data_IF_132617087941
#
_entry.id   IF_132617087941
#
_cell.length_a   1.000
_cell.length_b   1.000
_cell.length_c   1.000
_cell.angle_alpha   90.00
_cell.angle_beta   90.00
_cell.angle_gamma   90.00
#
_symmetry.space_group_name_H-M   'P 1'
#
loop_
_entity.id
_entity.type
_entity.pdbx_description
1 polymer ?
#
# COMPACT_ATOMS: atom_id res chain seq x y z
N UNK A 1 148.96 -43.83 -13.97
CA UNK A 1 147.68 -44.26 -13.34
C UNK A 1 146.73 -42.79 -13.18
N UNK A 2 147.01 -41.87 -14.05
CA UNK A 2 146.19 -40.77 -14.25
C UNK A 2 144.37 -41.15 -14.71
N UNK A 3 144.20 -42.48 -15.06
CA UNK A 3 143.30 -43.25 -15.64
C UNK A 3 142.11 -43.23 -14.95
N UNK A 4 142.42 -43.47 -13.63
CA UNK A 4 141.68 -43.85 -12.07
C UNK A 4 141.29 -42.48 -11.86
N UNK A 5 141.60 -41.33 -11.33
CA UNK A 5 141.58 -40.34 -10.85
C UNK A 5 140.78 -39.28 -11.81
N UNK A 6 140.92 -39.54 -13.40
CA UNK A 6 139.67 -39.30 -14.34
C UNK A 6 138.66 -39.78 -14.58
N UNK A 7 138.40 -41.40 -13.86
CA UNK A 7 136.75 -41.96 -13.99
C UNK A 7 136.60 -41.96 -13.23
N UNK A 8 137.30 -41.15 -11.53
CA UNK A 8 136.08 -40.90 -10.88
C UNK A 8 135.97 -39.49 -10.46
N UNK A 9 136.37 -38.63 -11.59
CA UNK A 9 135.71 -37.06 -11.56
C UNK A 9 134.47 -37.29 -12.88
N UNK A 10 134.79 -37.84 -13.59
CA UNK A 10 133.79 -38.39 -14.73
C UNK A 10 133.00 -38.79 -14.08
N UNK A 11 132.79 -40.01 -13.44
CA UNK A 11 131.89 -40.25 -12.52
C UNK A 11 130.54 -39.61 -11.19
N UNK A 12 132.03 -38.85 -10.78
CA UNK A 12 131.02 -37.84 -10.10
C UNK A 12 130.32 -36.91 -11.14
N UNK A 13 131.01 -36.08 -11.61
CA UNK A 13 130.02 -35.40 -12.79
C UNK A 13 128.80 -35.72 -13.63
N UNK A 14 129.08 -37.13 -13.87
CA UNK A 14 127.64 -37.89 -14.55
C UNK A 14 127.08 -38.32 -13.37
N UNK A 15 127.18 -38.38 -11.64
CA UNK A 15 126.13 -38.29 -10.87
C UNK A 15 125.86 -37.14 -10.25
N UNK A 16 126.33 -36.17 -10.77
CA UNK A 16 125.98 -34.68 -10.01
C UNK A 16 124.97 -34.33 -11.47
N UNK A 17 125.11 -34.60 -13.03
CA UNK A 17 124.73 -34.19 -13.78
C UNK A 17 122.95 -34.83 -14.03
N UNK A 18 123.25 -36.21 -13.79
CA UNK A 18 122.06 -37.13 -13.93
C UNK A 18 121.31 -36.69 -12.65
N UNK A 19 121.97 -36.09 -11.19
CA UNK A 19 120.78 -35.79 -9.42
C UNK A 19 120.49 -34.62 -10.04
N UNK A 20 120.88 -33.71 -10.91
CA UNK A 20 120.68 -32.49 -11.04
C UNK A 20 119.15 -32.28 -12.28
N UNK A 21 119.74 -33.29 -13.10
CA UNK A 21 118.76 -33.73 -13.89
C UNK A 21 117.59 -34.52 -13.44
N UNK A 22 117.36 -35.19 -12.64
CA UNK A 22 116.70 -35.95 -11.98
C UNK A 22 115.63 -34.93 -11.21
N UNK A 23 116.54 -34.15 -10.43
CA UNK A 23 115.77 -32.80 -9.64
C UNK A 23 114.72 -32.06 -10.50
N UNK A 24 115.45 -31.95 -11.62
CA UNK A 24 114.78 -31.11 -12.29
C UNK A 24 113.53 -31.54 -13.07
N UNK A 25 113.81 -32.44 -13.85
CA UNK A 25 112.80 -33.42 -14.06
C UNK A 25 111.26 -33.65 -12.41
N UNK A 26 111.77 -33.91 -11.47
CA UNK A 26 110.66 -34.50 -10.61
C UNK A 26 109.99 -32.80 -10.43
N UNK A 27 110.99 -32.19 -10.51
CA UNK A 27 110.29 -30.21 -10.35
C UNK A 27 109.19 -30.15 -11.35
N UNK A 28 109.52 -30.31 -12.35
CA UNK A 28 108.84 -30.30 -13.41
C UNK A 28 107.53 -30.90 -13.84
N UNK A 29 107.70 -32.38 -13.34
CA UNK A 29 106.56 -33.49 -13.09
C UNK A 29 105.65 -32.47 -11.51
N UNK A 30 106.14 -32.21 -10.60
CA UNK A 30 105.38 -31.58 -9.54
C UNK A 30 104.70 -30.22 -10.22
N UNK A 31 105.52 -29.57 -10.67
CA UNK A 31 104.87 -27.90 -11.44
C UNK A 31 103.83 -28.26 -12.26
N UNK A 32 103.68 -29.10 -12.98
CA UNK A 32 102.94 -29.72 -14.07
C UNK A 32 101.86 -30.20 -13.43
N UNK A 33 101.65 -31.36 -12.28
CA UNK A 33 100.52 -31.72 -11.48
C UNK A 33 100.17 -30.54 -10.83
N UNK A 34 100.65 -29.70 -10.33
CA UNK A 34 100.47 -28.74 -9.05
C UNK A 34 99.65 -27.74 -9.90
N UNK A 35 100.02 -27.37 -11.18
CA UNK A 35 98.77 -26.51 -12.66
C UNK A 35 97.74 -26.95 -12.89
N UNK A 36 97.62 -27.70 -12.92
CA UNK A 36 96.58 -28.97 -13.41
C UNK A 36 95.57 -29.14 -12.64
N UNK A 37 96.20 -29.18 -11.22
CA UNK A 37 95.36 -29.37 -9.57
C UNK A 37 94.63 -27.83 -9.65
N UNK A 38 95.47 -26.75 -9.74
CA UNK A 38 94.74 -25.54 -9.73
C UNK A 38 94.07 -25.00 -10.81
N UNK A 39 94.46 -25.56 -11.68
CA UNK A 39 93.20 -25.12 -12.97
C UNK A 39 91.99 -26.19 -12.52
N UNK A 40 92.19 -27.26 -12.75
CA UNK A 40 90.31 -28.06 -12.00
C UNK A 40 90.19 -27.35 -10.61
N UNK A 41 91.25 -27.26 -9.69
CA UNK A 41 90.79 -26.07 -8.83
C UNK A 41 89.43 -25.15 -8.92
N UNK A 42 90.23 -24.04 -9.73
CA UNK A 42 89.24 -22.87 -10.02
C UNK A 42 88.44 -23.03 -11.02
N UNK A 43 88.32 -24.32 -11.83
CA UNK A 43 87.13 -24.20 -12.82
C UNK A 43 85.90 -24.95 -11.76
N UNK A 44 86.14 -25.80 -10.91
CA UNK A 44 85.26 -26.44 -10.05
C UNK A 44 85.08 -25.31 -9.09
N UNK A 45 85.31 -24.47 -8.84
CA UNK A 45 85.37 -23.06 -7.54
C UNK A 45 84.26 -22.23 -8.39
N UNK A 46 84.42 -21.78 -10.00
CA UNK A 46 83.83 -20.78 -11.19
C UNK A 46 82.92 -21.56 -11.15
N UNK A 47 82.45 -22.87 -11.39
CA UNK A 47 81.15 -23.57 -11.68
C UNK A 47 80.38 -23.40 -10.28
N UNK A 48 81.01 -23.63 -9.34
CA UNK A 48 80.26 -23.89 -7.93
C UNK A 48 79.67 -22.57 -7.65
N UNK A 49 80.27 -21.52 -7.86
CA UNK A 49 80.00 -19.87 -7.91
C UNK A 49 78.90 -19.76 -8.75
N UNK A 50 78.89 -19.85 -10.14
CA UNK A 50 77.56 -20.06 -11.29
C UNK A 50 76.28 -20.61 -10.54
N UNK A 51 76.80 -21.99 -9.66
CA UNK A 51 75.32 -22.97 -9.29
C UNK A 51 74.74 -22.18 -8.20
N UNK A 52 75.48 -21.51 -7.12
CA UNK A 52 75.18 -20.97 -6.07
C UNK A 52 74.67 -19.80 -6.98
N UNK A 53 74.54 -19.07 -7.81
CA UNK A 53 74.42 -17.91 -8.34
C UNK A 53 72.94 -17.94 -8.49
N UNK A 54 72.89 -19.04 -9.53
CA UNK A 54 71.58 -19.75 -10.13
C UNK A 54 70.32 -20.12 -9.34
N UNK A 55 71.22 -20.92 -8.29
CA UNK A 55 70.00 -21.28 -7.04
C UNK A 55 69.74 -20.13 -5.88
N UNK A 56 70.44 -19.21 -5.56
CA UNK A 56 69.91 -18.02 -5.05
C UNK A 56 68.70 -17.15 -5.90
N UNK A 57 69.02 -17.12 -7.47
CA UNK A 57 68.20 -16.74 -8.28
C UNK A 57 66.74 -17.43 -7.97
N UNK A 58 66.14 -18.71 -7.93
CA UNK A 58 65.53 -19.54 -7.84
C UNK A 58 65.22 -19.41 -6.85
N UNK A 59 65.72 -18.89 -5.59
CA UNK A 59 65.52 -19.09 -4.49
C UNK A 59 64.99 -17.66 -4.10
N UNK A 60 64.79 -16.51 -4.42
CA UNK A 60 64.34 -15.43 -4.65
C UNK A 60 63.22 -15.33 -5.42
N UNK A 61 63.20 -16.06 -6.19
CA UNK A 61 61.83 -15.78 -7.26
C UNK A 61 60.55 -16.20 -6.77
N UNK A 62 61.56 -17.54 -6.20
CA UNK A 62 60.53 -18.50 -5.37
C UNK A 62 59.61 -18.30 -3.63
N UNK A 63 60.45 -17.22 -3.00
CA UNK A 63 60.39 -16.28 -2.12
C UNK A 63 59.56 -15.34 -2.31
N UNK A 64 59.27 -14.81 -3.53
CA UNK A 64 58.48 -13.82 -3.94
C UNK A 64 57.32 -14.21 -4.66
N UNK A 65 57.59 -15.09 -5.36
CA UNK A 65 55.85 -15.72 -5.47
C UNK A 65 55.46 -16.30 -4.38
N UNK A 66 55.94 -16.92 -3.42
CA UNK A 66 55.23 -17.57 -1.93
C UNK A 66 54.57 -16.25 -1.30
N UNK A 67 55.23 -15.11 -1.04
CA UNK A 67 55.19 -13.99 -0.30
C UNK A 67 53.59 -13.40 -1.38
N UNK A 68 53.67 -12.55 -2.52
CA UNK A 68 52.85 -12.85 -3.44
C UNK A 68 51.75 -13.20 -2.99
N UNK A 69 51.78 -15.06 -3.43
CA UNK A 69 50.13 -16.06 -2.78
C UNK A 69 50.04 -15.57 -1.61
N UNK A 70 50.83 -15.57 -0.36
CA UNK A 70 50.03 -15.16 1.21
C UNK A 70 49.59 -13.90 1.06
N UNK A 71 49.93 -12.59 0.25
CA UNK A 71 49.00 -11.45 0.55
C UNK A 71 47.73 -11.31 -0.32
N UNK A 72 48.01 -12.22 -1.61
CA UNK A 72 46.55 -12.92 -2.17
C UNK A 72 45.39 -13.49 -1.32
N UNK A 73 46.28 -14.65 -0.68
CA UNK A 73 45.33 -15.52 -0.19
C UNK A 73 44.90 -14.45 1.74
N UNK A 74 45.54 -13.45 2.33
CA UNK A 74 44.78 -12.51 2.97
C UNK A 74 43.73 -11.71 2.91
N UNK A 75 44.31 -11.26 1.36
CA UNK A 75 43.11 -10.37 0.80
C UNK A 75 41.56 -10.88 0.07
N UNK A 76 42.13 -12.25 -0.27
CA UNK A 76 40.98 -12.83 -0.54
C UNK A 76 40.10 -13.34 0.90
N UNK A 77 40.56 -13.65 1.95
CA UNK A 77 40.09 -14.54 3.40
C UNK A 77 39.56 -13.09 3.98
N UNK A 78 39.95 -12.12 3.76
CA UNK A 78 39.58 -10.61 4.36
C UNK A 78 38.21 -10.10 3.92
N UNK A 79 38.31 -10.32 1.68
CA UNK A 79 37.42 -9.79 1.11
C UNK A 79 35.88 -10.98 1.69
N UNK A 80 35.87 -12.28 1.98
CA UNK A 80 35.29 -13.66 2.57
C UNK A 80 34.68 -13.19 3.66
N UNK A 81 35.22 -12.89 4.59
CA UNK A 81 34.81 -12.49 5.98
C UNK A 81 33.85 -10.89 6.04
N UNK A 82 33.87 -10.29 5.01
CA UNK A 82 33.38 -8.78 4.59
C UNK A 82 32.35 -9.42 4.38
N UNK A 83 31.51 -10.27 3.05
CA UNK A 83 30.91 -11.24 1.88
C UNK A 83 30.06 -11.34 3.01
N UNK A 84 30.54 -12.23 4.40
CA UNK A 84 29.81 -13.65 5.08
C UNK A 84 29.27 -12.50 6.40
N UNK A 85 29.56 -11.26 6.68
CA UNK A 85 29.21 -10.33 7.36
C UNK A 85 27.87 -9.47 6.92
N UNK A 86 27.98 -9.48 5.96
CA UNK A 86 26.59 -8.65 4.82
C UNK A 86 25.87 -9.57 4.82
N UNK A 87 26.11 -10.89 4.17
CA UNK A 87 25.08 -11.98 3.94
C UNK A 87 24.41 -12.45 5.84
N UNK A 88 25.00 -12.47 6.22
CA UNK A 88 24.43 -12.22 7.59
C UNK A 88 23.70 -11.15 8.12
N UNK A 89 24.12 -10.43 8.34
CA UNK A 89 23.05 -8.85 8.10
C UNK A 89 21.80 -8.95 7.87
N UNK A 90 21.79 -9.51 6.12
CA UNK A 90 20.59 -9.07 5.20
C UNK A 90 19.81 -10.59 5.48
N UNK A 91 20.26 -11.59 6.02
CA UNK A 91 19.50 -12.80 6.32
C UNK A 91 18.54 -12.19 7.68
N UNK A 92 19.49 -11.50 8.78
CA UNK A 92 18.41 -10.96 9.91
C UNK A 92 17.23 -9.89 9.21
N UNK A 93 17.31 -8.90 8.05
CA UNK A 93 16.76 -8.22 7.64
C UNK A 93 15.29 -8.81 6.83
N UNK A 94 15.95 -10.13 6.06
CA UNK A 94 14.69 -10.93 5.57
C UNK A 94 14.17 -12.03 6.55
N UNK A 95 15.05 -12.25 7.93
CA UNK A 95 13.61 -12.92 8.66
C UNK A 95 13.33 -11.95 9.12
N UNK A 96 13.04 -10.40 9.43
CA UNK A 96 12.62 -9.37 10.22
C UNK A 96 11.39 -9.07 8.98
N UNK A 97 11.70 -9.02 7.98
CA UNK A 97 10.61 -8.72 6.97
C UNK A 97 9.43 -10.04 7.22
N UNK A 98 10.31 -11.05 7.04
CA UNK A 98 9.13 -12.38 7.07
C UNK A 98 8.04 -12.03 8.48
N UNK A 99 8.73 -11.69 9.82
CA UNK A 99 7.82 -12.14 10.50
C UNK A 99 6.62 -10.83 10.86
N UNK A 100 7.09 -9.69 9.62
CA UNK A 100 6.12 -8.70 9.61
C UNK A 100 5.29 -9.03 8.59
N UNK A 101 5.77 -9.73 7.85
CA UNK A 101 4.28 -10.18 6.89
C UNK A 101 3.56 -10.88 7.28
N UNK A 102 4.15 -12.36 7.66
CA UNK A 102 3.24 -13.03 8.65
C UNK A 102 2.06 -12.66 9.46
N UNK A 103 2.39 -11.31 10.20
CA UNK A 103 1.59 -10.96 10.77
C UNK A 103 0.81 -10.04 10.21
N UNK A 104 0.82 -9.61 9.02
CA UNK A 104 -0.23 -8.76 8.41
C UNK A 104 -0.70 -9.70 7.37
N UNK A 105 -0.55 -10.95 7.26
CA UNK A 105 -1.40 -11.53 6.52
C UNK A 105 -2.37 -12.71 7.31
N UNK A 106 -1.60 -12.45 8.82
CA UNK A 106 -2.37 -12.78 9.49
C UNK A 106 -3.76 -11.95 10.35
N UNK A 107 -3.62 -10.36 10.15
CA UNK A 107 -4.52 -9.42 10.21
C UNK A 107 -5.18 -9.32 9.13
N UNK A 108 -4.83 -9.70 7.81
CA UNK A 108 -5.85 -10.01 6.56
C UNK A 108 -6.74 -11.01 6.84
N UNK A 109 -6.54 -11.71 7.05
CA UNK A 109 -7.46 -13.03 7.75
C UNK A 109 -8.22 -13.04 8.64
N UNK A 110 -7.87 -12.29 9.75
CA UNK A 110 -8.96 -11.61 11.03
C UNK A 110 -10.39 -10.91 10.49
N UNK A 111 -9.53 -9.56 9.37
CA UNK A 111 -10.38 -8.42 8.53
C UNK A 111 -11.46 -9.56 7.57
N UNK A 112 -10.71 -10.36 7.07
CA UNK A 112 -11.36 -10.94 5.94
C UNK A 112 -12.61 -11.76 6.97
N UNK A 113 -12.45 -12.41 7.91
CA UNK A 113 -13.27 -12.92 8.71
C UNK A 113 -14.30 -12.21 9.43
N UNK A 114 -13.90 -11.09 9.92
CA UNK A 114 -15.07 -10.50 10.09
C UNK A 114 -15.93 -9.81 9.10
N UNK A 115 -15.23 -8.97 8.01
CA UNK A 115 -16.07 -8.84 6.99
C UNK A 115 -17.50 -10.26 6.69
N UNK A 116 -16.84 -11.09 6.58
CA UNK A 116 -17.52 -12.34 6.45
C UNK A 116 -18.70 -12.77 7.49
N UNK A 117 -18.28 -12.52 8.59
CA UNK A 117 -19.43 -12.24 9.71
C UNK A 117 -20.62 -11.99 9.02
N UNK A 118 -19.85 -9.86 9.33
CA UNK A 118 -21.00 -8.56 8.86
C UNK A 118 -21.77 -9.17 7.60
N UNK A 119 -20.90 -9.87 6.61
CA UNK A 119 -22.35 -9.86 5.40
C UNK A 119 -23.06 -10.58 5.56
N UNK A 120 -23.01 -12.38 6.58
CA UNK A 120 -23.73 -13.02 6.70
C UNK A 120 -24.49 -11.94 7.53
N UNK A 121 -24.35 -11.83 8.64
CA UNK A 121 -25.56 -11.31 9.36
C UNK A 121 -26.58 -10.46 8.41
N UNK A 122 -25.96 -9.33 7.61
CA UNK A 122 -26.53 -8.43 6.76
C UNK A 122 -27.56 -8.74 5.94
N UNK A 123 -27.20 -10.05 5.47
CA UNK A 123 -27.73 -10.98 4.54
C UNK A 123 -29.16 -11.50 5.56
N UNK A 124 -29.25 -12.16 6.90
CA UNK A 124 -29.93 -12.42 7.62
C UNK A 124 -31.12 -11.36 7.70
N UNK A 125 -30.81 -10.28 8.19
CA UNK A 125 -31.31 -8.91 8.36
C UNK A 125 -32.12 -8.58 6.80
N UNK A 126 -31.67 -8.79 5.67
CA UNK A 126 -32.05 -8.46 4.39
C UNK A 126 -33.35 -9.21 4.18
N UNK A 127 -33.41 -10.93 4.50
CA UNK A 127 -33.99 -11.75 4.21
C UNK A 127 -35.14 -11.36 5.59
N UNK A 128 -34.94 -10.55 6.42
CA UNK A 128 -35.90 -10.99 7.68
C UNK A 128 -36.80 -9.49 7.22
N UNK A 129 -36.44 -8.65 6.55
CA UNK A 129 -36.86 -7.22 6.15
C UNK A 129 -37.83 -7.47 5.08
N UNK A 130 -37.43 -8.67 3.94
CA UNK A 130 -38.28 -8.86 2.78
C UNK A 130 -39.34 -9.76 3.22
N UNK A 131 -39.00 -10.36 4.00
CA UNK A 131 -40.37 -11.65 4.74
C UNK A 131 -41.22 -10.09 5.78
N UNK A 132 -41.10 -9.01 6.12
CA UNK A 132 -41.78 -8.18 7.08
C UNK A 132 -42.46 -7.20 5.80
N UNK A 133 -41.87 -7.39 4.71
CA UNK A 133 -42.24 -6.48 3.27
C UNK A 133 -43.15 -6.98 2.93
N UNK A 134 -43.18 -8.60 2.53
CA UNK A 134 -43.79 -8.72 2.15
C UNK A 134 -45.41 -9.58 2.45
N UNK A 135 -45.72 -9.93 4.26
CA UNK A 135 -46.55 -9.57 5.14
C UNK A 135 -46.85 -7.91 5.39
N UNK A 136 -46.34 -7.04 5.33
CA UNK A 136 -47.00 -5.96 5.30
C UNK A 136 -47.75 -5.63 3.73
N UNK A 137 -47.16 -6.08 2.72
CA UNK A 137 -47.94 -5.76 1.19
C UNK A 137 -49.25 -7.18 1.34
N UNK A 138 -49.52 -7.72 2.02
CA UNK A 138 -50.38 -8.74 1.72
C UNK A 138 -51.66 -8.32 2.73
N UNK A 139 -51.35 -7.47 3.97
CA UNK A 139 -52.09 -7.01 4.41
C UNK A 139 -52.86 -5.58 4.20
N UNK A 140 -52.29 -4.91 3.69
CA UNK A 140 -52.52 -3.35 2.36
C UNK A 140 -53.88 -4.21 1.63
N UNK A 141 -53.27 -4.95 0.58
CA UNK A 141 -54.31 -5.64 0.02
C UNK A 141 -55.28 -6.19 0.57
N UNK A 142 -55.20 -6.71 1.55
CA UNK A 142 -56.45 -7.06 2.10
C UNK A 142 -57.17 -5.66 3.00
N UNK A 143 -56.97 -4.91 3.23
CA UNK A 143 -57.65 -3.65 4.17
C UNK A 143 -57.91 -3.00 2.36
N UNK A 144 -57.10 -2.94 1.37
CA UNK A 144 -57.65 -2.46 -0.16
C UNK A 144 -59.24 -3.12 -0.63
N UNK A 145 -58.90 -4.03 -0.55
CA UNK A 145 -59.96 -5.08 -0.53
C UNK A 145 -61.38 -4.63 0.23
N UNK A 146 -60.96 -4.68 1.79
CA UNK A 146 -62.02 -4.05 2.72
C UNK A 146 -62.71 -2.39 2.51
N UNK A 147 -61.65 -2.07 1.66
CA UNK A 147 -62.28 -0.88 1.69
C UNK A 147 -63.30 -0.33 0.56
N UNK A 148 -62.95 -1.29 -0.40
CA UNK A 148 -63.86 -1.53 -1.96
C UNK A 148 -64.68 -1.97 -1.22
N UNK A 149 -64.85 -2.69 -0.85
CA UNK A 149 -66.52 -3.26 -0.20
C UNK A 149 -67.18 -2.71 0.44
N UNK A 150 -66.70 -2.00 1.81
CA UNK A 150 -67.35 -0.74 2.44
C UNK A 150 -67.40 0.30 1.47
N UNK A 151 -66.84 0.82 0.75
CA UNK A 151 -67.06 2.05 0.05
C UNK A 151 -68.30 1.40 -1.12
N UNK A 152 -68.24 1.08 -1.54
CA UNK A 152 -69.36 0.07 -2.77
C UNK A 152 -70.64 0.01 -1.72
N UNK A 153 -70.50 -0.47 -0.63
CA UNK A 153 -71.80 -0.50 0.06
C UNK A 153 -72.18 1.15 0.69
N UNK A 154 -71.24 1.74 0.71
CA UNK A 154 -71.84 3.43 0.97
C UNK A 154 -72.36 3.52 -0.03
N UNK A 155 -71.99 3.53 -1.56
CA UNK A 155 -72.42 4.27 -2.58
C UNK A 155 -73.65 3.45 -2.83
N UNK A 156 -73.83 2.51 -2.72
CA UNK A 156 -75.33 1.84 -2.44
C UNK A 156 -76.67 2.14 -1.64
N UNK A 157 -75.91 2.79 -0.48
CA UNK A 157 -76.65 3.51 0.95
C UNK A 157 -76.81 4.73 0.28
N UNK A 158 -75.54 5.47 -0.36
CA UNK A 158 -76.30 6.99 -0.98
C UNK A 158 -77.33 6.87 -2.21
N UNK A 159 -77.07 6.11 -2.90
CA UNK A 159 -78.25 5.77 -4.12
C UNK A 159 -79.77 6.01 -3.39
N UNK A 160 -80.06 4.96 -2.34
CA UNK A 160 -80.85 4.54 -1.66
C UNK A 160 -81.39 6.16 -0.84
N UNK A 161 -80.75 6.68 -0.29
CA UNK A 161 -80.81 8.03 0.15
C UNK A 161 -81.57 8.93 -1.03
N UNK A 162 -80.74 9.07 -1.98
CA UNK A 162 -81.19 9.68 -3.28
C UNK A 162 -82.59 9.37 -3.77
N UNK A 163 -82.90 8.10 -3.94
CA UNK A 163 -84.39 7.67 -4.39
C UNK A 163 -85.40 7.89 -3.67
N UNK A 164 -84.83 7.91 -2.03
CA UNK A 164 -85.63 8.14 -1.14
C UNK A 164 -86.22 9.92 -0.88
N UNK A 165 -84.85 10.63 -1.04
CA UNK A 165 -85.02 12.39 -1.51
C UNK A 165 -85.73 12.40 -3.16
N UNK A 166 -85.85 11.63 -3.91
CA UNK A 166 -86.25 12.32 -4.77
C UNK A 166 -87.79 11.74 -4.83
N UNK A 167 -88.16 10.71 -4.40
CA UNK A 167 -89.84 10.10 -4.15
C UNK A 167 -89.87 11.21 -3.08
N UNK A 168 -89.26 11.60 -1.93
CA UNK A 168 -89.74 13.33 -1.14
C UNK A 168 -90.01 14.17 -2.08
N UNK A 169 -89.20 14.52 -3.32
CA UNK A 169 -89.53 15.42 -3.93
C UNK A 169 -90.35 16.08 -4.80
N UNK A 170 -90.55 13.94 -5.20
CA UNK A 170 -91.73 13.92 -6.70
C UNK A 170 -92.85 14.29 -5.62
N UNK A 171 -93.44 13.31 -4.16
CA UNK A 171 -94.18 14.04 -3.30
C UNK A 171 -94.85 15.75 -2.49
N UNK A 172 -93.18 16.18 -2.39
CA UNK A 172 -93.34 17.46 -1.94
C UNK A 172 -94.04 18.38 -3.69
N UNK A 173 -93.06 17.42 -4.47
CA UNK A 173 -93.77 18.35 -5.91
C UNK A 173 -95.14 18.36 -6.34
N UNK A 174 -95.72 17.35 -5.88
CA UNK A 174 -97.04 17.27 -5.84
C UNK A 174 -98.23 17.54 -4.94
N UNK A 175 -97.12 18.10 -4.08
CA UNK A 175 -97.88 19.05 -3.20
C UNK A 175 -97.33 20.61 -3.27
N UNK A 176 -96.34 20.77 -3.96
CA UNK A 176 -96.06 21.84 -4.42
C UNK A 176 -96.18 22.40 -5.78
N UNK A 177 -97.82 23.04 -5.92
CA UNK A 177 -98.00 23.53 -6.64
C UNK A 177 -97.45 25.54 -6.26
N UNK A 178 -96.38 24.97 -6.25
CA UNK A 178 -95.54 26.82 -5.59
C UNK A 178 -94.12 26.92 -4.78
N UNK A 179 -93.33 27.34 -6.43
CA UNK A 179 -92.10 27.82 -6.81
C UNK A 179 -90.77 27.48 -5.60
N UNK A 180 -89.57 27.71 -6.38
CA UNK A 180 -88.47 28.60 -6.35
C UNK A 180 -87.05 28.02 -4.96
N UNK A 181 -86.15 27.60 -5.66
CA UNK A 181 -84.76 27.66 -5.58
C UNK A 181 -83.95 28.36 -5.18
N UNK A 182 -83.14 28.71 -3.94
CA UNK A 182 -81.82 29.18 -4.50
C UNK A 182 -80.60 28.20 -3.95
N UNK A 183 -79.65 28.03 -4.49
CA UNK A 183 -78.23 27.30 -4.88
C UNK A 183 -77.46 28.64 -3.96
N UNK A 184 -76.10 28.72 -3.41
CA UNK A 184 -74.89 29.72 -3.25
C UNK A 184 -73.90 28.73 -3.05
N UNK A 185 -72.91 28.70 -3.48
CA UNK A 185 -71.56 29.51 -4.01
C UNK A 185 -70.50 28.93 -3.18
N UNK A 186 -69.58 28.57 -3.85
CA UNK A 186 -67.92 28.74 -2.75
C UNK A 186 -67.36 29.80 -3.51
N UNK A 187 -66.36 30.28 -2.31
CA UNK A 187 -65.75 31.49 -2.62
C UNK A 187 -64.16 30.81 -2.30
N UNK A 188 -63.57 31.53 -3.44
CA UNK A 188 -62.25 31.79 -3.79
C UNK A 188 -60.98 32.29 -2.53
N UNK A 189 -60.01 31.73 -2.59
CA UNK A 189 -59.12 32.25 -0.88
C UNK A 189 -57.82 32.68 -2.02
N UNK A 190 -57.49 34.10 -1.68
CA UNK A 190 -56.69 35.11 -1.87
C UNK A 190 -54.90 34.36 -1.20
N UNK A 191 -54.21 34.19 -1.97
CA UNK A 191 -52.88 33.58 -1.62
C UNK A 191 -52.13 34.60 -0.68
N UNK A 192 -51.82 34.28 0.38
CA UNK A 192 -51.24 34.95 1.54
C UNK A 192 -49.92 35.21 1.35
N UNK A 193 -48.78 35.53 0.83
CA UNK A 193 -47.48 35.52 0.96
C UNK A 193 -46.61 35.85 2.32
N UNK A 194 -46.43 34.50 2.61
CA UNK A 194 -45.75 34.10 3.62
C UNK A 194 -44.01 34.21 3.69
N UNK A 195 -43.58 35.09 4.58
CA UNK A 195 -41.67 35.68 4.15
C UNK A 195 -41.20 34.68 5.27
N UNK A 196 -41.52 33.72 5.86
CA UNK A 196 -40.34 33.18 6.65
C UNK A 196 -41.38 32.27 7.44
N UNK A 197 -40.66 30.92 8.07
CA UNK A 197 -41.35 30.07 9.27
C UNK A 197 -42.61 30.76 10.05
N UNK A 198 -41.65 31.84 10.61
CA UNK A 198 -42.17 32.39 11.69
C UNK A 198 -43.49 33.20 11.76
N UNK A 199 -43.86 33.76 9.97
CA UNK A 199 -44.72 34.13 9.60
C UNK A 199 -46.05 33.06 9.36
N UNK A 200 -45.73 31.98 8.78
CA UNK A 200 -46.43 31.21 8.69
C UNK A 200 -47.01 30.11 10.25
N UNK A 201 -46.19 30.49 11.10
CA UNK A 201 -46.14 29.75 12.22
C UNK A 201 -47.35 31.23 12.99
N UNK A 202 -47.33 32.26 12.50
CA UNK A 202 -48.66 32.74 12.82
C UNK A 202 -49.99 32.99 12.71
N UNK A 203 -49.69 32.54 11.21
CA UNK A 203 -50.95 31.90 10.36
C UNK A 203 -51.60 30.76 10.58
N UNK A 204 -50.91 30.23 11.67
CA UNK A 204 -51.65 28.60 12.35
C UNK A 204 -50.91 27.33 11.45
N UNK A 205 -50.02 27.68 10.96
CA UNK A 205 -49.37 26.31 10.44
C UNK A 205 -48.39 25.68 11.68
N UNK A 206 -48.96 24.75 12.26
CA UNK A 206 -47.86 24.56 13.43
C UNK A 206 -47.25 22.95 13.67
N UNK A 207 -47.60 22.88 12.45
CA UNK A 207 -46.90 21.43 12.00
C UNK A 207 -45.74 21.37 10.89
N UNK A 208 -44.51 20.66 11.77
CA UNK A 208 -43.26 20.60 11.15
C UNK A 208 -43.09 20.27 9.64
N UNK A 209 -42.32 20.84 8.72
CA UNK A 209 -42.77 20.22 7.26
C UNK A 209 -42.09 21.65 6.13
N UNK A 210 -42.45 20.99 4.96
CA UNK A 210 -41.70 21.96 3.97
C UNK A 210 -42.86 22.62 3.49
N UNK A 211 -42.20 24.20 3.56
CA UNK A 211 -43.59 24.87 3.31
C UNK A 211 -42.67 25.63 2.39
N UNK A 212 -43.14 26.67 1.44
CA UNK A 212 -42.64 27.54 0.23
C UNK A 212 -42.91 29.25 1.16
N UNK A 213 -41.28 29.80 1.08
CA UNK A 213 -41.74 31.34 1.79
C UNK A 213 -41.42 32.15 0.34
N UNK A 214 -41.66 33.51 0.90
CA UNK A 214 -41.56 34.38 -0.57
C UNK A 214 -40.02 35.13 0.17
N UNK A 215 -38.92 35.17 -1.03
CA UNK A 215 -37.51 35.96 -0.59
C UNK A 215 -37.84 37.45 -0.89
N UNK A 216 -38.45 37.49 -2.31
CA UNK A 216 -38.90 39.00 -2.59
C UNK A 216 -39.96 38.50 -3.47
N UNK A 217 -41.07 39.42 -3.99
CA UNK A 217 -42.24 39.41 -4.56
C UNK A 217 -42.57 38.77 -6.13
N UNK A 218 -40.61 37.90 -6.42
CA UNK A 218 -40.67 37.37 -7.64
C UNK A 218 -40.27 35.98 -7.15
N UNK A 219 -39.67 35.74 -5.95
CA UNK A 219 -38.97 35.13 -5.55
C UNK A 219 -38.95 33.85 -4.87
N UNK A 220 -39.54 32.51 -4.72
CA UNK A 220 -39.78 31.74 -4.06
C UNK A 220 -38.99 30.59 -3.51
N UNK A 221 -39.04 30.10 -2.35
CA UNK A 221 -37.72 28.98 -1.65
C UNK A 221 -38.11 28.34 -0.96
N UNK A 222 -38.60 26.89 -1.40
CA UNK A 222 -38.84 26.10 0.22
C UNK A 222 -38.03 25.80 0.89
N UNK A 223 -38.46 25.73 2.21
CA UNK A 223 -37.65 25.96 3.42
C UNK A 223 -38.52 24.82 4.29
N UNK A 224 -37.20 23.83 5.39
CA UNK A 224 -37.74 23.03 6.22
C UNK A 224 -38.22 24.36 7.60
N UNK A 225 -39.54 24.12 7.70
CA UNK A 225 -39.87 24.76 9.06
C UNK A 225 -40.15 23.96 10.44
N UNK A 226 -39.17 24.02 11.16
CA UNK A 226 -39.49 23.66 12.35
C UNK A 226 -40.58 24.12 13.43
N UNK A 227 -41.94 23.72 13.56
CA UNK A 227 -42.71 24.50 14.05
C UNK A 227 -43.29 24.04 15.69
N UNK A 228 -42.86 22.98 15.96
CA UNK A 228 -43.07 22.31 17.40
C UNK A 228 -41.69 22.34 18.05
N UNK A 229 -40.17 22.86 17.72
CA UNK A 229 -39.39 22.97 18.69
C UNK A 229 -39.23 24.47 19.57
N UNK A 230 -39.40 24.51 20.34
CA UNK A 230 -38.49 25.78 21.41
C UNK A 230 -39.69 26.99 20.93
N UNK A 231 -40.95 27.02 20.70
CA UNK A 231 -41.69 27.95 20.34
C UNK A 231 -42.06 27.64 19.09
N UNK A 232 -41.94 26.97 18.07
CA UNK A 232 -42.41 27.32 16.52
C UNK A 232 -41.72 28.19 15.73
N UNK A 233 -42.35 27.95 14.32
CA UNK A 233 -41.72 29.52 13.56
C UNK A 233 -40.34 29.43 12.87
N UNK A 234 -39.52 27.86 13.13
CA UNK A 234 -38.04 28.30 13.02
C UNK A 234 -37.63 27.78 11.65
N UNK A 235 -37.10 28.90 10.97
CA UNK A 235 -36.55 28.27 9.44
C UNK A 235 -35.11 27.65 9.37
N UNK A 236 -35.10 26.57 8.92
CA UNK A 236 -33.82 25.91 8.98
C UNK A 236 -32.99 25.80 8.38
N UNK A 237 -31.96 26.32 8.27
CA UNK A 237 -30.50 26.82 6.74
C UNK A 237 -30.19 25.23 6.88
N UNK A 238 -29.39 24.67 7.88
CA UNK A 238 -28.94 23.62 7.75
C UNK A 238 -29.18 22.06 8.53
N UNK A 239 -29.44 20.96 8.01
CA UNK A 239 -29.84 19.81 8.94
C UNK A 239 -29.04 18.81 8.45
N UNK A 240 -28.69 17.94 9.30
CA UNK A 240 -27.97 16.75 9.62
C UNK A 240 -28.23 15.30 10.08
N UNK A 241 -28.25 14.65 9.70
CA UNK A 241 -29.08 13.29 10.32
C UNK A 241 -28.59 11.90 10.34
N UNK A 242 -27.88 11.61 9.72
CA UNK A 242 -27.35 10.24 8.99
C UNK A 242 -25.92 10.17 8.12
N UNK A 243 -25.01 11.34 7.32
CA UNK A 243 -24.44 11.56 6.72
C UNK A 243 -24.67 11.08 5.52
N UNK A 244 -25.51 10.99 5.08
CA UNK A 244 -26.03 10.66 3.55
C UNK A 244 -25.30 11.27 2.65
N UNK A 245 -25.38 12.64 2.91
CA UNK A 245 -25.07 13.87 2.38
C UNK A 245 -23.68 14.01 2.53
N UNK A 246 -22.63 14.46 1.46
CA UNK A 246 -21.16 15.10 1.53
C UNK A 246 -21.50 16.82 1.67
N UNK A 247 -20.78 16.91 2.81
CA UNK A 247 -20.78 18.42 3.24
C UNK A 247 -19.72 18.99 2.33
N UNK A 248 -18.66 18.01 1.94
CA UNK A 248 -17.36 18.73 1.23
C UNK A 248 -17.57 18.86 -0.13
N UNK A 249 -18.39 20.25 0.11
CA UNK A 249 -18.49 20.83 -1.15
C UNK A 249 -17.69 22.32 -1.30
N UNK A 250 -17.77 22.87 -2.92
CA UNK A 250 -17.41 23.96 -3.60
C UNK A 250 -18.13 24.81 -3.04
N UNK A 251 -17.60 26.12 -3.54
CA UNK A 251 -18.04 28.00 -2.66
C UNK A 251 -19.06 27.85 -3.54
N UNK A 252 -19.33 27.04 -4.87
CA UNK A 252 -20.34 27.53 -5.79
C UNK A 252 -21.88 26.86 -5.22
N UNK A 253 -21.45 25.59 -4.20
CA UNK A 253 -22.26 24.54 -4.39
C UNK A 253 -22.64 25.05 -2.58
N UNK A 254 -21.92 25.73 -1.68
CA UNK A 254 -22.13 26.44 -0.71
C UNK A 254 -23.05 27.65 -0.66
N UNK A 255 -22.85 28.60 -2.01
CA UNK A 255 -23.69 29.90 -2.27
C UNK A 255 -24.90 29.29 -2.51
N UNK A 256 -25.19 28.38 -3.80
CA UNK A 256 -26.28 27.64 -4.09
C UNK A 256 -27.55 26.90 -3.42
N UNK A 257 -26.73 26.50 -2.20
CA UNK A 257 -27.31 25.52 -1.56
C UNK A 257 -27.39 24.13 -2.31
N UNK A 258 -27.67 22.53 -1.34
CA UNK A 258 -26.99 21.39 -1.95
C UNK A 258 -28.21 21.01 -1.17
N UNK A 259 -28.41 19.52 -0.91
CA UNK A 259 -29.38 18.35 -0.89
C UNK A 259 -30.97 18.63 -0.47
N UNK A 260 -31.74 18.14 -0.02
CA UNK A 260 -33.56 18.33 0.23
C UNK A 260 -33.32 18.57 1.12
N UNK A 261 -34.46 19.65 1.56
CA UNK A 261 -35.31 20.61 2.13
C UNK A 261 -35.70 19.70 3.24
N UNK A 262 -36.26 18.04 2.82
CA UNK A 262 -37.06 17.41 3.69
C UNK A 262 -36.03 16.05 4.19
N UNK A 263 -34.71 16.04 4.08
CA UNK A 263 -33.22 15.51 4.55
C UNK A 263 -32.41 16.32 4.93
N UNK A 264 -31.24 15.97 4.62
CA UNK A 264 -30.00 16.49 4.88
C UNK A 264 -29.51 17.76 3.66
N UNK A 265 -29.05 18.83 3.93
CA UNK A 265 -29.48 20.06 3.45
C UNK A 265 -28.50 21.06 3.97
N UNK A 266 -27.75 22.25 3.31
CA UNK A 266 -27.45 23.16 3.20
C UNK A 266 -28.09 24.60 2.17
N UNK A 267 -29.24 24.97 2.68
CA UNK A 267 -30.50 25.90 2.21
C UNK A 267 -29.39 27.24 1.24
N UNK A 268 -28.31 27.36 1.45
CA UNK A 268 -27.69 28.18 0.44
C UNK A 268 -27.26 29.40 1.24
N UNK A 269 -26.25 30.21 0.97
CA UNK A 269 -25.48 31.90 1.27
C UNK A 269 -26.55 32.69 0.11
N UNK A 270 -27.30 32.42 -0.73
CA UNK A 270 -27.89 33.83 -1.00
C UNK A 270 -29.08 33.25 -0.81
#
# INVERSE_FOLDING_TARGET
ENYTQWLQKLENYIQENIKTEMVQIQAHAVHNQTATMLEIGTSLLTQTAEQTRKLTDVETQVLNQTSRLEIQLLENSLSTNKLEKQLLLQTNEISKLHDKNGLLEQKMQEMESRHREELEALREEKGSLQELVGKQSSVIRELETQLGHATGNNTALQRQQQDLMDTMHSLLTLCSKGGVVPNSTKQADEERKFRDCADLFQAGFHKNGVYTIHINMLETNKVYCNMESAGGGWTVIQHREDGSLDFQRTWKEYKMGFGSVSGEHWLGNE
#
